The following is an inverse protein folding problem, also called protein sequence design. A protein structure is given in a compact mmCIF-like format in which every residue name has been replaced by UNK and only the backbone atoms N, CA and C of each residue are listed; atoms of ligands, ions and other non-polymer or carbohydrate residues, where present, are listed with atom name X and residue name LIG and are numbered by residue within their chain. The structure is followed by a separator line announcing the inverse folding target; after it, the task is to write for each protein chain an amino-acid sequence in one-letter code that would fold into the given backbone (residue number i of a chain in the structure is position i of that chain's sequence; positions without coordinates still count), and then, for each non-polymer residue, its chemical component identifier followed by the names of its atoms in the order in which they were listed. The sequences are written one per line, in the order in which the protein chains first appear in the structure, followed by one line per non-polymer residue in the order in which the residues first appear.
data_IF_357353961614
#
_entry.id   IF_357353961614
#
_cell.length_a   1.000
_cell.length_b   1.000
_cell.length_c   1.000
_cell.angle_alpha   90.00
_cell.angle_beta   90.00
_cell.angle_gamma   90.00
#
_symmetry.space_group_name_H-M   'P 1'
#
loop_
_entity.id
_entity.type
_entity.pdbx_description
1 polymer ?
#
# COMPACT_ATOMS: atom_id res chain seq x y z
N UNK A 1 -2.84 0.04 -63.56
CA UNK A 1 -4.26 -0.25 -64.03
C UNK A 1 -4.25 -1.82 -63.26
N UNK A 2 -4.73 -2.36 -62.61
CA UNK A 2 -6.55 -2.10 -62.30
C UNK A 2 -6.93 -1.90 -60.74
N UNK A 3 -7.91 -1.18 -60.92
CA UNK A 3 -9.15 -1.23 -60.03
C UNK A 3 -9.27 -1.55 -59.09
N UNK A 4 -9.38 -0.50 -57.75
CA UNK A 4 -11.08 -0.14 -57.50
C UNK A 4 -11.72 -0.85 -56.90
N UNK A 5 -12.20 -0.44 -55.39
CA UNK A 5 -13.64 -0.52 -54.58
C UNK A 5 -13.23 -1.59 -54.16
N UNK A 6 -13.95 -1.91 -52.51
CA UNK A 6 -14.24 -1.08 -51.34
C UNK A 6 -16.19 -1.32 -51.39
N UNK A 7 -16.95 -2.10 -50.65
CA UNK A 7 -18.25 -1.95 -49.88
C UNK A 7 -18.28 -3.67 -49.59
N UNK A 8 -18.96 -4.01 -48.38
CA UNK A 8 -19.91 -4.12 -47.72
C UNK A 8 -20.19 -4.94 -46.14
N UNK A 9 -20.59 -4.92 -45.35
CA UNK A 9 -21.55 -5.32 -44.61
C UNK A 9 -23.19 -6.81 -44.82
N UNK A 10 -22.84 -7.57 -44.25
CA UNK A 10 -24.39 -8.31 -43.51
C UNK A 10 -23.72 -9.01 -42.27
N UNK A 11 -24.42 -8.48 -40.95
CA UNK A 11 -24.94 -8.90 -40.04
C UNK A 11 -25.99 -10.21 -40.74
N UNK A 12 -25.90 -11.30 -39.79
CA UNK A 12 -27.22 -12.20 -39.79
C UNK A 12 -27.45 -12.69 -38.28
N UNK A 13 -28.74 -13.01 -38.31
CA UNK A 13 -29.04 -13.24 -36.90
C UNK A 13 -29.40 -14.60 -36.26
N UNK A 14 -29.02 -15.09 -35.33
CA UNK A 14 -29.12 -16.11 -34.52
C UNK A 14 -30.29 -17.32 -34.69
N UNK A 15 -30.10 -18.61 -34.43
CA UNK A 15 -30.45 -19.55 -34.21
C UNK A 15 -29.25 -20.92 -33.21
N UNK A 16 -30.17 -20.24 -31.76
CA UNK A 16 -29.84 -21.69 -30.56
C UNK A 16 -30.04 -22.47 -31.14
N UNK A 17 -29.61 -23.10 -30.73
CA UNK A 17 -29.16 -24.94 -30.29
C UNK A 17 -28.44 -25.28 -28.72
N UNK A 18 -29.10 -25.58 -27.57
CA UNK A 18 -28.30 -25.88 -26.57
C UNK A 18 -27.62 -27.04 -26.55
N UNK A 19 -25.94 -26.73 -26.15
CA UNK A 19 -25.50 -27.76 -25.55
C UNK A 19 -25.68 -27.53 -23.80
N UNK A 20 -25.79 -28.17 -23.20
CA UNK A 20 -25.33 -28.53 -21.53
C UNK A 20 -24.15 -28.58 -21.66
N UNK A 21 -23.21 -27.86 -20.95
CA UNK A 21 -21.85 -28.08 -20.54
C UNK A 21 -21.86 -28.45 -19.00
N UNK A 22 -21.85 -29.61 -18.94
CA UNK A 22 -21.87 -30.34 -17.47
C UNK A 22 -20.78 -30.40 -16.49
N UNK A 23 -20.98 -29.85 -15.91
CA UNK A 23 -19.82 -29.73 -15.06
C UNK A 23 -19.82 -31.04 -14.07
N UNK A 24 -18.97 -32.12 -14.14
CA UNK A 24 -18.42 -32.69 -13.58
C UNK A 24 -17.89 -32.68 -12.01
N UNK A 25 -18.76 -33.04 -10.67
CA UNK A 25 -18.36 -32.95 -9.69
C UNK A 25 -17.71 -34.56 -9.50
N UNK A 26 -16.51 -34.54 -9.60
CA UNK A 26 -15.47 -34.97 -9.04
C UNK A 26 -16.13 -36.20 -8.04
N UNK A 27 -16.87 -37.79 -8.06
CA UNK A 27 -16.87 -38.43 -6.68
C UNK A 27 -15.91 -38.62 -6.23
N UNK A 28 -15.81 -38.39 -4.98
CA UNK A 28 -14.58 -39.16 -4.12
C UNK A 28 -15.56 -40.48 -3.52
N UNK A 29 -14.47 -41.71 -3.81
CA UNK A 29 -15.11 -42.91 -3.24
C UNK A 29 -15.07 -43.64 -1.56
N UNK A 30 -16.19 -43.56 -1.19
CA UNK A 30 -16.15 -43.60 0.02
C UNK A 30 -15.62 -45.39 0.31
N UNK A 31 -14.50 -45.70 0.68
CA UNK A 31 -14.01 -47.24 1.10
C UNK A 31 -12.64 -47.41 1.35
N UNK A 32 -12.06 -46.33 2.23
CA UNK A 32 -10.73 -46.78 3.49
C UNK A 32 -11.08 -45.63 4.79
N UNK A 33 -12.00 -46.72 5.35
CA UNK A 33 -11.84 -46.51 6.80
C UNK A 33 -11.23 -47.37 7.51
N UNK A 34 -10.27 -48.15 7.87
CA UNK A 34 -10.07 -48.77 8.85
C UNK A 34 -7.86 -48.02 8.99
N UNK A 35 -7.66 -48.25 10.11
CA UNK A 35 -6.27 -47.56 10.68
C UNK A 35 -5.59 -46.45 10.56
N UNK A 36 -6.14 -45.03 10.88
CA UNK A 36 -5.20 -44.28 11.15
C UNK A 36 -5.98 -43.57 12.84
N UNK A 37 -6.46 -44.45 13.57
CA UNK A 37 -6.59 -43.91 15.20
C UNK A 37 -5.48 -44.71 15.57
N UNK A 38 -4.34 -43.58 15.67
CA UNK A 38 -2.97 -43.21 16.86
C UNK A 38 -2.20 -42.34 15.94
N UNK A 39 -2.76 -41.65 15.62
CA UNK A 39 -1.89 -40.18 15.69
C UNK A 39 -2.72 -38.84 16.27
N UNK A 40 -3.51 -39.02 16.75
CA UNK A 40 -3.79 -37.89 17.49
C UNK A 40 -3.93 -36.79 18.46
N UNK A 41 -4.13 -35.97 18.34
CA UNK A 41 -3.39 -34.76 19.19
C UNK A 41 -2.60 -34.18 19.29
N UNK A 42 -0.75 -34.82 18.50
CA UNK A 42 0.56 -34.11 18.86
C UNK A 42 0.53 -33.05 17.82
N UNK A 43 -0.08 -33.59 16.67
CA UNK A 43 0.71 -32.33 15.08
C UNK A 43 -0.54 -31.59 15.39
N UNK A 44 -1.34 -31.61 15.76
CA UNK A 44 -2.57 -30.02 15.76
C UNK A 44 -1.97 -29.54 16.90
N UNK A 45 -0.91 -29.40 18.23
CA UNK A 45 -1.12 -28.99 18.83
C UNK A 45 0.54 -28.16 18.12
N UNK A 46 1.24 -29.03 17.63
CA UNK A 46 2.58 -28.26 16.64
C UNK A 46 2.28 -27.26 15.92
N UNK A 47 1.37 -27.45 15.22
CA UNK A 47 0.92 -26.29 14.43
C UNK A 47 0.43 -24.75 14.86
N UNK A 48 0.33 -25.07 16.14
CA UNK A 48 -0.29 -23.95 16.93
C UNK A 48 0.50 -22.79 17.30
N UNK A 49 2.08 -22.62 17.01
CA UNK A 49 3.14 -22.30 17.20
C UNK A 49 3.61 -20.92 16.13
N UNK A 50 2.88 -20.80 15.66
CA UNK A 50 2.84 -20.02 14.32
C UNK A 50 2.57 -18.82 15.47
N UNK A 51 3.31 -18.19 16.13
CA UNK A 51 3.74 -16.67 16.75
C UNK A 51 3.96 -15.73 15.74
N UNK A 52 3.30 -15.55 14.60
CA UNK A 52 3.64 -14.54 13.95
C UNK A 52 4.17 -13.27 14.36
N UNK A 53 5.41 -13.28 14.40
CA UNK A 53 6.05 -12.12 14.81
C UNK A 53 5.59 -10.68 13.97
N UNK A 54 4.55 -9.79 15.00
CA UNK A 54 4.14 -8.74 15.01
C UNK A 54 4.91 -7.54 14.39
N UNK A 55 4.74 -6.89 13.20
CA UNK A 55 5.52 -6.00 12.61
C UNK A 55 4.77 -4.38 13.54
N UNK A 56 6.30 -3.91 14.31
CA UNK A 56 5.49 -3.06 14.95
C UNK A 56 6.82 -2.50 15.81
N UNK A 57 6.35 -1.31 16.92
CA UNK A 57 6.61 -0.40 17.68
C UNK A 57 6.78 -2.35 18.86
N UNK A 58 8.25 -2.21 19.70
CA UNK A 58 7.73 -2.85 20.87
C UNK A 58 9.13 -1.95 22.17
N UNK A 59 8.34 -1.52 23.17
CA UNK A 59 8.74 -0.55 24.31
C UNK A 59 9.16 -1.74 25.85
N UNK A 60 10.17 -1.27 25.96
CA UNK A 60 10.48 -1.27 27.59
C UNK A 60 10.77 -0.38 28.26
N UNK A 61 11.41 -0.88 29.38
CA UNK A 61 11.29 0.71 30.37
C UNK A 61 12.62 1.17 30.19
N UNK A 62 13.47 0.38 29.42
CA UNK A 62 14.93 1.38 28.81
C UNK A 62 14.94 1.61 27.01
N UNK A 63 14.13 1.07 26.32
CA UNK A 63 14.23 1.29 25.21
C UNK A 63 13.14 0.62 24.41
N UNK A 64 12.84 1.45 23.05
CA UNK A 64 12.08 1.10 22.08
C UNK A 64 12.76 0.86 20.73
N UNK A 65 12.04 -0.05 20.05
CA UNK A 65 12.58 -0.69 18.93
C UNK A 65 11.65 -0.73 18.10
N UNK A 66 11.72 -0.66 16.63
CA UNK A 66 10.97 -0.78 15.49
C UNK A 66 11.18 -2.66 15.25
N UNK A 67 10.49 -3.16 15.05
CA UNK A 67 10.56 -4.47 14.54
C UNK A 67 9.79 -4.62 12.93
N UNK A 68 10.64 -5.32 12.52
CA UNK A 68 10.23 -5.70 10.92
C UNK A 68 10.93 -6.65 10.50
N UNK A 69 9.99 -7.32 9.26
CA UNK A 69 10.53 -8.42 8.45
C UNK A 69 11.49 -7.78 7.45
N UNK A 70 12.15 -8.67 7.13
CA UNK A 70 13.48 -8.03 5.58
C UNK A 70 13.94 -10.02 5.11
N UNK A 71 13.14 -9.85 3.87
CA UNK A 71 13.13 -11.03 3.30
C UNK A 71 14.84 -11.63 3.17
N UNK A 72 15.92 -10.80 3.32
CA UNK A 72 16.90 -11.46 3.02
C UNK A 72 17.81 -11.81 5.02
N UNK A 73 17.41 -10.63 5.81
CA UNK A 73 17.79 -11.29 7.02
C UNK A 73 16.98 -11.68 8.32
N UNK A 74 15.89 -11.84 7.32
CA UNK A 74 14.43 -12.32 8.43
C UNK A 74 13.94 -11.23 9.62
N UNK A 75 13.76 -11.48 10.75
CA UNK A 75 13.38 -10.37 11.58
C UNK A 75 14.18 -9.30 12.26
N UNK A 76 14.32 -8.12 11.87
CA UNK A 76 15.09 -6.74 12.12
C UNK A 76 14.04 -6.33 13.20
N UNK A 77 15.47 -5.77 14.08
CA UNK A 77 15.15 -5.35 15.49
C UNK A 77 15.82 -3.79 15.36
N UNK A 78 14.91 -2.65 14.94
CA UNK A 78 15.92 -1.40 14.50
C UNK A 78 15.64 -0.21 15.91
N UNK A 79 16.80 -0.25 16.52
CA UNK A 79 16.46 0.84 18.03
C UNK A 79 16.25 2.30 17.62
N UNK A 80 15.29 2.89 18.11
CA UNK A 80 15.10 4.23 18.76
C UNK A 80 16.17 4.86 18.95
N UNK A 81 16.42 6.10 19.02
CA UNK A 81 17.06 6.94 20.16
C UNK A 81 16.06 7.86 20.78
N UNK A 82 15.48 7.29 21.55
CA UNK A 82 13.97 7.87 22.41
C UNK A 82 15.03 8.60 23.20
N UNK A 83 14.36 10.16 23.48
CA UNK A 83 14.87 10.60 24.95
C UNK A 83 14.35 10.30 26.60
N UNK A 84 12.99 9.48 26.31
CA UNK A 84 12.55 9.16 27.36
C UNK A 84 11.26 7.80 26.96
N UNK A 85 11.79 6.85 26.69
CA UNK A 85 11.61 5.70 26.30
C UNK A 85 9.95 5.20 27.08
N UNK A 86 10.12 5.15 28.53
CA UNK A 86 8.60 4.96 29.13
C UNK A 86 7.74 5.49 28.71
N UNK A 87 8.14 7.06 28.40
CA UNK A 87 6.86 8.02 27.85
C UNK A 87 6.64 7.99 26.45
N UNK A 88 7.05 6.95 25.40
CA UNK A 88 6.28 6.77 23.77
C UNK A 88 4.95 6.28 23.89
N UNK A 89 4.50 6.53 22.91
CA UNK A 89 3.12 6.55 23.02
C UNK A 89 3.25 6.00 21.11
N UNK A 90 2.48 5.02 20.74
CA UNK A 90 1.76 4.64 19.74
C UNK A 90 0.74 5.17 18.82
N UNK A 91 1.47 6.29 17.90
CA UNK A 91 0.16 6.79 17.17
C UNK A 91 -0.29 5.95 15.71
N UNK A 92 -1.20 5.25 16.09
CA UNK A 92 -1.56 3.98 14.91
C UNK A 92 -0.65 2.74 14.27
N UNK A 93 -0.03 2.78 13.48
CA UNK A 93 0.74 1.24 13.54
C UNK A 93 2.13 1.79 13.18
N UNK A 94 2.26 2.66 12.17
CA UNK A 94 3.80 2.99 12.10
C UNK A 94 4.51 4.12 12.82
N UNK A 95 3.30 5.23 13.61
CA UNK A 95 3.51 6.70 14.05
C UNK A 95 3.95 6.14 15.27
N UNK A 96 4.32 7.20 16.20
CA UNK A 96 5.09 7.57 17.55
C UNK A 96 5.49 8.61 18.00
N UNK A 97 5.14 8.92 19.34
CA UNK A 97 5.59 10.02 19.65
C UNK A 97 6.46 9.67 21.30
N UNK A 98 7.14 10.51 21.38
CA UNK A 98 7.85 10.43 22.77
C UNK A 98 8.24 11.70 23.10
N UNK A 99 8.18 12.75 24.32
CA UNK A 99 8.40 14.07 24.62
C UNK A 99 8.00 14.49 23.29
N UNK A 100 9.05 15.38 22.83
CA UNK A 100 9.16 16.56 21.81
C UNK A 100 9.35 15.73 20.31
N UNK A 101 9.90 14.38 20.31
CA UNK A 101 10.10 13.84 19.03
C UNK A 101 9.08 13.24 18.46
N UNK A 102 8.92 13.06 17.22
CA UNK A 102 7.83 12.26 16.55
C UNK A 102 8.78 11.09 15.87
N UNK A 103 8.46 9.98 15.42
CA UNK A 103 8.62 9.00 14.74
C UNK A 103 7.70 8.22 13.82
N UNK A 104 8.36 7.58 12.80
CA UNK A 104 7.89 6.97 11.57
C UNK A 104 8.61 5.42 11.49
N UNK A 105 8.20 4.37 12.08
CA UNK A 105 8.69 3.57 12.32
C UNK A 105 9.94 3.79 13.42
N UNK A 106 11.18 3.79 12.68
CA UNK A 106 12.64 3.78 13.53
C UNK A 106 13.07 5.42 13.15
N UNK A 107 12.75 5.84 12.11
CA UNK A 107 12.57 7.54 11.91
C UNK A 107 12.15 8.25 12.63
N UNK A 108 13.14 9.43 13.11
CA UNK A 108 12.66 10.91 13.02
C UNK A 108 12.14 11.43 12.29
N UNK A 109 11.26 12.09 12.74
CA UNK A 109 10.10 13.08 11.61
C UNK A 109 10.71 13.93 11.60
N UNK A 110 11.49 14.99 11.21
CA UNK A 110 12.42 16.15 11.65
C UNK A 110 11.51 17.23 11.01
N UNK A 111 11.05 18.53 11.72
CA UNK A 111 10.56 19.03 11.95
C UNK A 111 8.98 19.14 12.25
N UNK A 112 9.11 17.62 12.96
CA UNK A 112 7.47 18.00 13.37
C UNK A 112 7.33 18.50 14.65
N UNK A 113 6.01 18.89 14.83
CA UNK A 113 5.47 19.30 15.96
C UNK A 113 4.80 18.44 16.78
N UNK A 114 5.53 17.80 17.50
CA UNK A 114 4.79 16.90 18.39
C UNK A 114 2.98 17.05 19.00
N UNK A 115 3.26 18.18 19.38
CA UNK A 115 2.25 18.37 20.19
C UNK A 115 0.79 18.45 19.69
N UNK A 116 1.05 19.00 18.24
CA UNK A 116 -0.09 18.94 17.02
C UNK A 116 -0.24 18.00 16.13
N UNK A 117 0.71 17.31 16.08
CA UNK A 117 0.85 15.83 15.31
C UNK A 117 -0.29 15.18 15.01
N UNK A 118 -0.99 14.73 14.19
CA UNK A 118 -1.31 14.13 13.97
C UNK A 118 -1.81 13.04 12.72
N UNK A 119 -2.18 11.30 13.19
CA UNK A 119 -1.81 10.73 11.48
C UNK A 119 -3.25 10.61 10.78
N UNK A 120 -3.45 10.79 9.76
CA UNK A 120 -4.21 10.90 8.71
C UNK A 120 -5.00 9.75 8.17
N UNK A 121 -3.82 8.86 8.22
CA UNK A 121 -3.37 7.59 7.46
C UNK A 121 -2.72 6.51 7.63
N UNK A 122 -2.37 5.38 7.13
CA UNK A 122 -1.01 4.72 7.69
C UNK A 122 0.04 5.50 7.08
N UNK A 123 -0.15 6.27 5.39
CA UNK A 123 0.51 6.98 5.11
C UNK A 123 1.29 8.45 5.11
N UNK A 124 0.39 9.36 5.34
CA UNK A 124 0.03 10.68 5.82
C UNK A 124 -0.31 11.23 7.16
N UNK A 125 0.31 11.44 8.04
CA UNK A 125 0.39 12.45 8.94
C UNK A 125 0.42 13.76 8.72
N UNK A 126 0.12 15.18 9.57
CA UNK A 126 0.06 16.19 9.60
C UNK A 126 0.56 16.96 11.03
N UNK A 127 0.88 18.27 10.97
CA UNK A 127 1.04 18.87 12.32
C UNK A 127 0.54 20.09 11.99
N UNK A 128 0.59 21.33 12.63
CA UNK A 128 -0.27 22.55 12.67
C UNK A 128 0.16 23.45 11.72
N UNK A 129 1.43 23.17 10.53
CA UNK A 129 2.18 23.73 9.94
C UNK A 129 2.33 22.70 8.68
N UNK A 130 2.84 21.49 9.05
CA UNK A 130 2.90 20.44 7.73
C UNK A 130 2.45 19.27 7.47
N UNK A 131 2.36 19.06 6.46
CA UNK A 131 1.82 17.38 5.91
C UNK A 131 2.76 16.97 5.74
N UNK A 132 2.78 15.61 6.06
CA UNK A 132 4.18 14.51 5.67
C UNK A 132 3.40 13.33 5.16
N UNK A 133 4.45 12.38 3.94
CA UNK A 133 4.42 11.56 3.74
C UNK A 133 5.19 10.37 4.22
N UNK A 134 5.43 9.34 5.01
CA UNK A 134 5.98 8.75 6.19
C UNK A 134 7.16 9.43 6.52
N UNK A 135 6.89 10.17 7.28
CA UNK A 135 7.51 10.86 8.00
C UNK A 135 8.34 11.81 7.16
N UNK A 136 8.02 12.11 5.99
CA UNK A 136 8.70 13.21 5.44
C UNK A 136 8.02 14.54 4.78
N UNK A 137 8.09 15.75 4.73
CA UNK A 137 7.72 16.60 4.48
C UNK A 137 7.08 16.43 3.08
N UNK A 138 6.18 16.69 2.61
CA UNK A 138 4.91 17.05 1.12
C UNK A 138 5.06 18.64 1.26
N UNK A 139 5.98 18.83 0.58
CA UNK A 139 6.27 20.68 0.02
C UNK A 139 4.82 20.85 -0.37
N UNK A 140 4.61 22.28 -0.29
CA UNK A 140 3.65 22.97 -0.59
C UNK A 140 1.93 22.79 -0.59
N UNK A 141 1.98 21.43 0.33
CA UNK A 141 0.70 21.31 1.00
C UNK A 141 -0.07 21.90 2.13
N UNK A 142 -1.12 22.37 1.64
CA UNK A 142 -1.86 23.06 3.16
C UNK A 142 -1.86 22.35 4.47
N UNK A 143 -1.36 22.46 5.60
CA UNK A 143 -1.73 21.06 6.77
C UNK A 143 -3.31 21.66 7.06
N UNK A 144 -4.02 23.07 6.85
CA UNK A 144 -5.35 23.30 7.32
C UNK A 144 -6.45 22.15 7.08
N UNK A 145 -6.02 21.65 5.93
CA UNK A 145 -7.20 21.00 5.10
C UNK A 145 -7.02 20.29 4.28
N UNK A 146 -5.94 19.73 4.27
CA UNK A 146 -5.19 18.69 3.71
C UNK A 146 -6.15 17.08 3.84
N UNK A 147 -6.46 16.51 3.10
CA UNK A 147 -7.16 15.20 3.58
C UNK A 147 -6.56 13.91 2.71
N UNK A 148 -5.95 12.96 3.03
CA UNK A 148 -5.63 11.84 2.14
C UNK A 148 -6.60 11.31 1.43
N UNK A 149 -7.01 10.72 0.29
CA UNK A 149 -7.84 9.89 -0.65
C UNK A 149 -7.43 8.70 -1.51
N UNK A 150 -6.46 8.28 -1.17
CA UNK A 150 -6.14 6.80 -1.46
C UNK A 150 -4.81 6.89 -0.53
N UNK A 151 -3.79 5.76 -0.13
CA UNK A 151 -2.39 5.19 -0.02
C UNK A 151 -1.42 6.46 -0.49
N UNK A 152 -1.63 6.86 -1.48
CA UNK A 152 -0.82 7.62 -2.28
C UNK A 152 -0.87 9.08 -2.74
N UNK A 153 -2.57 8.96 -2.56
CA UNK A 153 -2.61 10.28 -3.29
C UNK A 153 -3.16 11.02 -1.84
N UNK A 154 -2.76 12.39 -2.07
CA UNK A 154 -3.60 13.33 -0.85
C UNK A 154 -4.39 14.46 -2.07
N UNK A 155 -4.91 15.37 -1.10
CA UNK A 155 -5.82 16.65 -1.95
C UNK A 155 -5.57 17.40 -0.82
N UNK A 156 -5.64 19.08 -1.25
CA UNK A 156 -5.82 20.32 -0.39
C UNK A 156 -6.70 20.88 -1.02
N UNK A 157 -7.09 22.01 -1.07
CA UNK A 157 -7.70 23.18 -1.83
C UNK A 157 -7.28 23.86 -2.81
N UNK A 158 -6.16 24.00 -2.80
CA UNK A 158 -5.17 24.14 -3.64
C UNK A 158 -4.36 23.32 -4.97
N UNK A 159 -4.20 22.30 -4.63
CA UNK A 159 -3.43 21.16 -5.14
C UNK A 159 -4.19 19.61 -4.80
N UNK A 160 -3.71 18.42 -5.81
CA UNK A 160 -3.43 17.36 -5.48
C UNK A 160 -1.98 16.84 -5.80
N UNK A 161 -1.72 15.72 -4.48
CA UNK A 161 -0.43 15.13 -4.51
C UNK A 161 -0.22 13.96 -4.53
N UNK A 162 0.98 13.66 -5.68
CA UNK A 162 0.96 12.24 -5.14
C UNK A 162 2.41 11.80 -4.53
N UNK A 163 2.38 10.66 -3.07
CA UNK A 163 3.11 11.02 -1.95
C UNK A 163 3.93 12.12 -1.58
N UNK A 164 5.15 13.10 -1.90
CA UNK A 164 5.62 14.26 -1.48
C UNK A 164 5.21 15.28 -2.23
N UNK A 165 5.07 14.67 -3.89
CA UNK A 165 5.04 15.44 -4.88
C UNK A 165 3.79 16.49 -5.43
N UNK A 166 3.68 17.42 -5.48
CA UNK A 166 2.74 18.04 -5.89
C UNK A 166 2.26 17.72 -7.25
N UNK A 167 1.26 17.03 -8.52
CA UNK A 167 0.56 16.79 -9.50
C UNK A 167 0.55 18.58 -10.34
N UNK A 168 1.47 18.90 -10.89
CA UNK A 168 1.19 20.20 -11.67
C UNK A 168 -0.41 20.07 -12.57
N UNK A 169 -1.14 21.19 -13.03
CA UNK A 169 -2.71 21.21 -13.15
C UNK A 169 -3.00 19.90 -13.09
N UNK A 170 -3.11 19.28 -11.97
CA UNK A 170 -4.04 18.82 -11.57
C UNK A 170 -5.55 19.71 -10.38
N UNK A 171 -7.12 19.56 -11.18
CA UNK A 171 -7.78 20.10 -10.26
C UNK A 171 -8.39 19.45 -9.16
N UNK A 172 -7.88 20.06 -7.89
CA UNK A 172 -8.55 19.43 -6.89
C UNK A 172 -9.86 19.09 -6.60
N UNK A 173 -10.71 19.36 -7.11
CA UNK A 173 -11.89 19.75 -6.84
C UNK A 173 -12.89 18.28 -8.11
N UNK A 174 -12.09 18.26 -9.51
CA UNK A 174 -12.73 17.16 -10.17
C UNK A 174 -11.54 15.78 -10.13
N UNK A 175 -10.01 15.39 -9.43
CA UNK A 175 -9.66 15.03 -9.46
C UNK A 175 -10.38 13.44 -9.43
N UNK A 176 -9.95 12.44 -9.76
CA UNK A 176 -10.62 11.21 -9.62
C UNK A 176 -9.51 10.21 -9.78
N UNK A 177 -9.06 9.23 -8.81
CA UNK A 177 -8.29 7.96 -8.92
C UNK A 177 -9.22 7.56 -9.78
N UNK A 178 -9.03 6.77 -10.58
CA UNK A 178 -9.21 5.41 -11.56
C UNK A 178 -7.89 4.34 -11.08
N UNK A 179 -9.09 3.18 -10.32
CA UNK A 179 -8.46 1.73 -10.21
C UNK A 179 -8.38 1.05 -11.30
N UNK A 180 -7.02 0.54 -11.96
CA UNK A 180 -7.15 0.22 -12.94
C UNK A 180 -7.39 -1.43 -12.26
N UNK A 181 -8.78 -2.24 -12.30
CA UNK A 181 -8.31 -3.57 -12.13
C UNK A 181 -7.50 -4.33 -13.15
N UNK A 182 -6.64 -4.82 -11.98
CA UNK A 182 -5.54 -5.15 -13.04
C UNK A 182 -5.89 -6.39 -13.52
N UNK A 183 -6.45 -6.43 -14.68
CA UNK A 183 -6.30 -7.56 -15.69
C UNK A 183 -4.84 -8.73 -15.06
N UNK A 184 -5.15 -9.71 -14.93
CA UNK A 184 -4.31 -10.51 -14.09
C UNK A 184 -2.77 -10.91 -14.92
N UNK A 185 -2.43 -10.07 -15.98
CA UNK A 185 -1.57 -10.97 -17.25
C UNK A 185 -0.49 -9.03 -17.33
N UNK A 186 -0.98 -7.91 -16.75
CA UNK A 186 0.13 -6.85 -17.26
C UNK A 186 0.02 -5.39 -16.12
N UNK A 187 0.82 -5.83 -14.91
CA UNK A 187 1.59 -4.52 -14.40
C UNK A 187 1.86 -3.48 -15.19
N UNK A 188 1.26 -2.35 -16.02
CA UNK A 188 1.89 -1.12 -16.99
C UNK A 188 0.90 -0.38 -16.40
N UNK A 189 1.71 0.92 -16.07
CA UNK A 189 1.03 2.19 -15.36
C UNK A 189 0.66 3.16 -16.73
N UNK A 190 -0.46 3.27 -17.24
CA UNK A 190 -0.36 4.45 -18.50
C UNK A 190 -1.18 5.43 -17.58
N UNK A 191 -0.32 6.18 -17.58
CA UNK A 191 -0.75 7.81 -17.27
C UNK A 191 -1.46 8.26 -18.41
N UNK A 192 -2.63 8.52 -18.62
CA UNK A 192 -3.33 9.37 -19.54
C UNK A 192 -3.82 10.83 -18.91
N UNK A 193 -3.61 12.12 -19.40
CA UNK A 193 -3.90 12.80 -21.15
C UNK A 193 -3.27 13.61 -20.84
N UNK A 194 -1.66 13.97 -20.73
CA UNK A 194 -0.60 14.40 -20.93
C UNK A 194 0.82 14.18 -21.57
N UNK A 195 1.23 14.38 -22.45
CA UNK A 195 2.66 14.03 -23.02
C UNK A 195 3.25 15.12 -22.41
N UNK A 196 4.61 14.58 -21.91
CA UNK A 196 5.33 15.71 -20.82
C UNK A 196 5.90 15.15 -20.11
N UNK A 197 7.12 14.05 -20.88
CA UNK A 197 8.12 13.32 -20.52
C UNK A 197 9.53 14.54 -19.92
N UNK A 198 9.22 15.14 -18.58
CA UNK A 198 10.53 15.56 -18.58
C UNK A 198 11.56 14.54 -18.33
N UNK A 199 12.66 14.73 -19.82
CA UNK A 199 13.71 14.04 -19.82
C UNK A 199 14.98 15.15 -19.02
N UNK A 200 15.50 14.64 -18.05
CA UNK A 200 16.73 14.26 -17.62
C UNK A 200 17.38 13.48 -16.64
N UNK A 201 17.80 12.05 -16.58
CA UNK A 201 18.38 11.59 -15.79
C UNK A 201 19.35 10.69 -16.59
N UNK A 202 20.34 11.12 -17.49
CA UNK A 202 20.92 9.94 -18.12
C UNK A 202 22.47 10.59 -18.60
N UNK A 203 23.28 10.85 -17.19
CA UNK A 203 24.91 11.12 -17.21
C UNK A 203 25.31 9.75 -17.39
N UNK A 204 26.12 9.20 -18.83
CA UNK A 204 27.23 8.58 -19.16
C UNK A 204 28.30 8.51 -18.07
N UNK A 205 28.37 6.95 -18.00
CA UNK A 205 29.31 5.95 -17.54
C UNK A 205 30.02 5.27 -19.05
N UNK A 206 31.25 5.51 -19.58
CA UNK A 206 32.13 4.86 -20.65
C UNK A 206 31.33 4.59 -21.92
#
# INVERSE_FOLDING_TARGET
MNSLEIFTQRKNHFRDKGAKVIYGLGRYNKTVTCLMNIVPKIIVLSTLLMVGCEIGYRTDSNSVNWVHWNEGTGKVVQPLNVESPSAFKKLGKYYGVSGDQVFYKAYLVEGADAKTFEVLSESYSKDKEFVFFQGRIVSDAQASDFRPIATSYGVDDKAVFYRRFRIVGADPLSFKIREFESSPVYSCYLVADFFGCSEEYRRENT
#
